data_IF_082120436232
#
_entry.id   IF_082120436232
#
_cell.length_a   1.000
_cell.length_b   1.000
_cell.length_c   1.000
_cell.angle_alpha   90.00
_cell.angle_beta   90.00
_cell.angle_gamma   90.00
#
_symmetry.space_group_name_H-M   'P 1'
#
loop_
_entity.id
_entity.type
_entity.pdbx_description
1 polymer ?
#
# COMPACT_ATOMS: atom_id res chain seq x y z
N UNK A 1 1.30 3.25 -27.44
CA UNK A 1 1.28 4.96 -27.30
C UNK A 1 1.74 5.60 -26.33
N UNK A 2 1.95 4.41 -25.01
CA UNK A 2 2.57 4.65 -23.42
C UNK A 2 4.33 4.75 -23.73
N UNK A 3 4.68 4.11 -24.79
CA UNK A 3 6.33 3.95 -24.64
C UNK A 3 7.35 5.72 -24.46
N UNK A 4 6.51 6.54 -25.36
CA UNK A 4 6.97 7.89 -25.48
C UNK A 4 6.86 8.80 -24.74
N UNK A 5 6.23 8.33 -23.42
CA UNK A 5 6.00 9.53 -22.37
C UNK A 5 7.08 9.27 -21.33
N UNK A 6 7.85 8.10 -21.38
CA UNK A 6 9.25 8.08 -20.60
C UNK A 6 10.51 8.66 -20.89
N UNK A 7 10.61 9.11 -22.30
CA UNK A 7 11.61 9.62 -23.14
C UNK A 7 12.33 10.79 -22.34
N UNK A 8 11.66 11.56 -21.92
CA UNK A 8 12.05 12.87 -21.09
C UNK A 8 12.10 12.69 -19.38
N UNK A 9 12.20 11.91 -18.44
CA UNK A 9 12.18 11.64 -17.47
C UNK A 9 13.60 11.80 -17.12
N UNK A 10 14.54 12.69 -16.36
CA UNK A 10 15.63 12.89 -15.88
C UNK A 10 15.76 11.40 -14.72
N UNK A 11 16.70 11.09 -15.06
CA UNK A 11 17.32 9.68 -14.14
C UNK A 11 16.98 10.09 -12.95
N UNK A 12 16.03 8.91 -12.66
CA UNK A 12 15.69 9.10 -10.73
C UNK A 12 15.33 7.92 -10.05
N UNK A 13 15.76 7.73 -8.94
CA UNK A 13 15.80 6.93 -7.92
C UNK A 13 14.36 6.41 -8.03
N UNK A 14 13.85 4.83 -8.03
CA UNK A 14 12.90 4.38 -8.25
C UNK A 14 12.05 3.92 -6.94
N UNK A 15 13.11 4.44 -5.98
CA UNK A 15 12.76 4.27 -4.25
C UNK A 15 12.42 5.47 -3.40
N UNK A 16 12.95 6.30 -3.93
CA UNK A 16 13.42 8.08 -2.92
C UNK A 16 12.71 9.24 -4.11
N UNK A 17 12.75 8.78 -5.52
CA UNK A 17 12.45 10.05 -6.90
C UNK A 17 13.28 10.63 -6.74
N UNK A 18 14.29 11.09 -5.68
CA UNK A 18 15.56 11.88 -6.28
C UNK A 18 16.15 11.92 -7.43
N UNK A 19 16.79 12.38 -8.01
CA UNK A 19 17.79 12.36 -9.28
C UNK A 19 18.63 11.59 -8.66
N UNK A 20 19.68 11.06 -10.04
CA UNK A 20 20.67 9.58 -9.73
C UNK A 20 21.33 10.32 -10.78
N UNK A 21 22.50 10.76 -10.47
CA UNK A 21 23.69 11.36 -11.65
C UNK A 21 24.35 10.18 -12.12
N UNK A 22 24.22 8.64 -11.93
CA UNK A 22 24.83 7.53 -13.18
C UNK A 22 23.74 7.34 -13.51
N UNK A 23 23.67 7.53 -14.63
CA UNK A 23 22.96 7.24 -15.52
C UNK A 23 22.52 5.52 -15.54
N UNK A 24 23.01 4.86 -15.34
CA UNK A 24 23.08 3.20 -15.51
C UNK A 24 22.73 2.70 -14.36
N UNK A 25 22.13 3.61 -13.05
CA UNK A 25 21.59 3.08 -11.85
C UNK A 25 19.83 3.18 -11.99
N UNK A 26 19.56 2.54 -11.19
CA UNK A 26 18.10 2.89 -10.93
C UNK A 26 17.51 2.83 -9.60
N UNK A 27 18.32 2.96 -8.20
CA UNK A 27 18.54 3.26 -7.48
C UNK A 27 20.12 3.77 -6.98
N UNK A 28 19.80 4.79 -5.85
CA UNK A 28 20.79 5.52 -5.05
C UNK A 28 21.04 3.79 -4.03
N UNK A 29 22.76 3.73 -3.84
CA UNK A 29 23.04 2.18 -3.13
C UNK A 29 22.80 2.07 -1.28
N UNK A 30 22.14 3.47 -0.96
CA UNK A 30 21.46 3.08 0.37
C UNK A 30 20.29 3.03 0.33
N UNK A 31 19.05 3.88 -1.13
CA UNK A 31 18.22 2.96 -1.41
C UNK A 31 17.63 1.66 -1.39
N UNK A 32 18.79 1.13 -2.06
CA UNK A 32 18.46 -0.28 -2.55
C UNK A 32 18.57 -1.25 -1.68
N UNK A 33 20.21 -0.49 -0.13
CA UNK A 33 19.91 -1.13 0.51
C UNK A 33 18.81 -1.62 2.06
N UNK A 34 17.81 -0.20 1.73
CA UNK A 34 16.63 -0.41 2.51
C UNK A 34 15.64 -1.46 1.93
N UNK A 35 15.51 -1.15 0.58
CA UNK A 35 14.46 -2.38 -0.04
C UNK A 35 15.05 -3.48 0.09
N UNK A 36 16.46 -3.50 -0.76
CA UNK A 36 16.44 -5.31 -0.99
C UNK A 36 17.90 -5.97 -0.17
N UNK A 37 17.83 -4.70 0.91
CA UNK A 37 18.82 -5.54 2.16
C UNK A 37 20.62 -5.23 1.55
N UNK A 38 20.79 -4.87 0.25
CA UNK A 38 22.19 -4.83 -0.76
C UNK A 38 22.27 -3.41 -1.35
N UNK A 39 23.54 -3.07 -1.39
CA UNK A 39 23.61 -1.73 -2.06
C UNK A 39 23.65 -1.79 -3.90
N UNK A 40 23.41 -2.79 -4.16
CA UNK A 40 23.32 -3.08 -5.24
C UNK A 40 21.81 -3.42 -5.58
N UNK A 41 20.80 -3.09 -6.24
CA UNK A 41 19.71 -3.70 -6.62
C UNK A 41 19.36 -4.89 -7.29
N UNK A 42 19.01 -5.69 -7.21
CA UNK A 42 18.81 -7.24 -7.79
C UNK A 42 17.85 -6.65 -9.18
N UNK A 43 18.66 -7.33 -10.45
CA UNK A 43 17.86 -7.46 -11.65
C UNK A 43 16.50 -8.34 -11.57
N UNK A 44 15.34 -7.73 -11.95
CA UNK A 44 14.37 -8.56 -12.58
C UNK A 44 13.89 -8.62 -14.09
N UNK A 45 14.56 -10.26 -14.33
CA UNK A 45 14.81 -10.68 -15.43
C UNK A 45 13.38 -11.32 -16.37
N UNK A 46 12.59 -10.53 -16.15
CA UNK A 46 10.99 -10.54 -16.56
C UNK A 46 10.78 -9.33 -17.49
N UNK A 47 9.76 -9.42 -18.30
CA UNK A 47 8.78 -8.62 -19.23
C UNK A 47 7.31 -8.70 -18.56
N UNK A 48 6.32 -8.16 -19.37
CA UNK A 48 4.69 -8.21 -18.91
C UNK A 48 4.79 -9.96 -19.60
N UNK A 49 5.09 -9.72 -20.56
CA UNK A 49 4.02 -11.17 -21.35
C UNK A 49 4.70 -12.64 -20.60
N UNK A 50 5.92 -12.32 -19.62
CA UNK A 50 6.54 -13.67 -19.07
C UNK A 50 5.67 -13.58 -17.48
N UNK A 51 5.30 -12.75 -17.70
CA UNK A 51 4.69 -12.39 -16.31
C UNK A 51 3.06 -12.80 -16.09
N UNK A 52 2.81 -12.61 -16.88
CA UNK A 52 1.38 -12.84 -17.44
C UNK A 52 1.04 -14.23 -17.83
N UNK A 53 1.99 -14.89 -18.13
CA UNK A 53 2.34 -16.71 -18.42
C UNK A 53 2.26 -17.44 -16.89
N UNK A 54 3.13 -16.69 -16.72
CA UNK A 54 3.55 -17.24 -15.09
C UNK A 54 2.07 -17.13 -14.11
N UNK A 55 1.68 -15.87 -14.05
CA UNK A 55 0.68 -15.63 -13.17
C UNK A 55 -0.37 -16.45 -13.36
N UNK A 56 -0.73 -17.09 -14.87
CA UNK A 56 -1.67 -17.76 -15.04
C UNK A 56 -1.21 -19.27 -14.80
N UNK A 57 -0.54 -19.63 -14.75
CA UNK A 57 0.16 -20.96 -14.31
C UNK A 57 0.21 -21.14 -12.99
N UNK A 58 0.16 -20.23 -11.95
CA UNK A 58 0.15 -20.01 -11.13
C UNK A 58 -1.13 -19.90 -10.23
N UNK A 59 -1.98 -19.11 -10.98
CA UNK A 59 -3.62 -19.25 -10.50
C UNK A 59 -4.51 -20.61 -10.77
N UNK A 60 -4.01 -21.09 -12.08
CA UNK A 60 -4.34 -22.97 -12.53
C UNK A 60 -3.57 -23.68 -11.52
N UNK A 61 -3.07 -23.77 -10.79
CA UNK A 61 -2.49 -24.25 -9.14
C UNK A 61 -3.06 -23.82 -7.76
N UNK A 62 -3.45 -22.83 -7.83
CA UNK A 62 -4.31 -22.02 -6.99
C UNK A 62 -5.52 -22.06 -7.10
N UNK A 63 -6.06 -22.67 -5.58
CA UNK A 63 -7.86 -22.20 -5.81
C UNK A 63 -8.28 -21.30 -5.54
N UNK A 64 -7.50 -20.12 -5.38
CA UNK A 64 -7.75 -18.86 -4.93
C UNK A 64 -8.01 -17.67 -6.03
N UNK A 65 -8.74 -17.56 -6.82
CA UNK A 65 -8.36 -16.40 -7.72
C UNK A 65 -9.62 -15.37 -7.02
N UNK A 66 -8.86 -13.87 -7.02
CA UNK A 66 -9.69 -12.19 -6.90
C UNK A 66 -8.48 -11.52 -6.79
N UNK A 67 -7.95 -10.92 -7.59
CA UNK A 67 -7.35 -9.56 -7.53
C UNK A 67 -7.08 -8.90 -9.13
N UNK A 68 -8.13 -7.82 -9.30
CA UNK A 68 -8.04 -7.13 -10.57
C UNK A 68 -6.09 -7.02 -10.86
N UNK A 69 -5.43 -6.93 -10.56
CA UNK A 69 -3.82 -7.41 -10.63
C UNK A 69 -3.20 -8.25 -10.05
N UNK A 70 -2.29 -9.28 -10.95
CA UNK A 70 -1.54 -10.38 -10.35
C UNK A 70 -0.40 -10.06 -9.61
N UNK A 71 -0.06 -10.76 -7.95
CA UNK A 71 0.48 -10.60 -7.36
C UNK A 71 1.73 -12.23 -7.23
N UNK A 72 2.98 -11.83 -7.38
CA UNK A 72 3.91 -12.70 -7.76
C UNK A 72 4.95 -12.66 -6.65
N UNK A 73 4.99 -13.91 -5.76
CA UNK A 73 6.13 -13.59 -4.74
C UNK A 73 7.33 -13.94 -5.24
N UNK A 74 8.18 -12.95 -5.06
CA UNK A 74 9.90 -13.32 -5.25
C UNK A 74 11.21 -13.69 -4.23
N UNK A 75 11.67 -13.78 -4.70
CA UNK A 75 13.36 -14.06 -3.59
C UNK A 75 14.58 -13.59 -4.70
N UNK A 76 15.17 -13.56 -3.77
CA UNK A 76 16.73 -13.07 -4.26
C UNK A 76 17.61 -14.04 -4.80
N UNK A 77 17.87 -14.33 -5.90
CA UNK A 77 18.97 -15.37 -6.52
C UNK A 77 20.48 -14.61 -6.80
N UNK A 78 20.94 -15.28 -5.44
CA UNK A 78 22.67 -14.44 -5.20
C UNK A 78 23.29 -14.96 -7.06
N UNK A 79 23.60 -14.05 -7.57
CA UNK A 79 24.24 -14.41 -8.34
C UNK A 79 26.06 -15.16 -8.44
N UNK A 80 27.17 -15.56 -9.04
CA UNK A 80 28.14 -16.00 -8.84
C UNK A 80 29.22 -14.35 -9.14
N UNK A 81 30.49 -14.85 -8.69
CA UNK A 81 31.11 -13.78 -8.40
C UNK A 81 31.52 -12.37 -9.94
N UNK A 82 30.86 -12.56 -11.07
CA UNK A 82 30.68 -12.31 -12.18
C UNK A 82 29.30 -12.05 -12.78
N UNK A 83 28.32 -12.18 -11.94
CA UNK A 83 26.76 -12.63 -12.43
C UNK A 83 25.79 -11.02 -11.41
N UNK A 84 24.79 -10.46 -12.13
CA UNK A 84 23.96 -9.71 -10.73
C UNK A 84 23.30 -10.94 -10.79
N UNK A 85 22.83 -10.29 -9.03
CA UNK A 85 21.58 -10.75 -8.41
C UNK A 85 20.73 -10.81 -8.93
N UNK A 86 19.57 -11.94 -9.17
CA UNK A 86 18.05 -11.84 -9.74
C UNK A 86 17.37 -12.02 -9.35
N UNK A 87 16.16 -11.19 -9.16
CA UNK A 87 14.87 -12.06 -8.12
C UNK A 87 14.11 -12.81 -9.50
N UNK A 88 13.65 -13.44 -8.60
CA UNK A 88 13.07 -15.24 -9.34
C UNK A 88 11.86 -15.06 -8.66
N UNK A 89 11.01 -15.50 -9.81
CA UNK A 89 9.66 -15.76 -8.84
C UNK A 89 9.88 -17.43 -8.26
N UNK A 90 9.25 -17.52 -7.13
CA UNK A 90 9.18 -18.10 -5.96
C UNK A 90 8.14 -18.65 -5.40
N UNK A 91 7.01 -19.83 -5.33
CA UNK A 91 6.01 -20.06 -5.00
C UNK A 91 5.42 -19.21 -3.80
N UNK A 92 4.56 -19.51 -2.86
CA UNK A 92 4.62 -18.96 -1.56
C UNK A 92 5.84 -18.40 -0.21
N UNK A 93 6.99 -18.71 -0.91
CA UNK A 93 8.08 -18.89 -0.07
C UNK A 93 8.84 -17.61 -0.22
N UNK A 94 8.63 -16.66 -1.07
CA UNK A 94 9.39 -14.98 -1.61
C UNK A 94 9.38 -14.28 -0.29
N UNK A 95 10.46 -13.91 -0.36
CA UNK A 95 10.42 -13.00 0.73
C UNK A 95 10.22 -11.20 0.19
N UNK A 96 9.71 -10.97 -1.23
CA UNK A 96 9.28 -9.48 -1.68
C UNK A 96 7.89 -10.41 -2.62
N UNK A 97 6.97 -9.47 -3.02
CA UNK A 97 5.37 -9.10 -3.67
C UNK A 97 5.77 -8.16 -4.75
N UNK A 98 5.48 -9.07 -5.87
CA UNK A 98 5.95 -7.86 -7.62
C UNK A 98 4.38 -7.92 -7.82
N UNK A 99 4.43 -6.72 -8.11
CA UNK A 99 2.66 -6.15 -8.96
C UNK A 99 2.77 -6.00 -9.85
N UNK A 100 2.84 -5.80 -10.76
CA UNK A 100 3.10 -5.56 -12.20
C UNK A 100 1.87 -4.44 -12.72
N UNK A 101 1.73 -4.42 -13.59
CA UNK A 101 0.60 -3.23 -14.26
C UNK A 101 -0.02 -3.99 -14.71
N UNK A 102 -1.17 -3.58 -14.90
CA UNK A 102 -2.51 -4.18 -15.10
C UNK A 102 -2.98 -4.22 -17.08
N UNK A 103 -3.78 -4.99 -17.24
CA UNK A 103 -3.84 -4.73 -18.62
C UNK A 103 -5.55 -4.12 -18.94
N UNK A 104 -5.89 -3.82 -17.21
CA UNK A 104 -7.71 -2.71 -17.28
C UNK A 104 -6.91 -1.41 -17.06
N UNK A 105 -6.08 -1.20 -16.39
CA UNK A 105 -5.95 -0.26 -15.41
C UNK A 105 -4.19 0.51 -15.70
N UNK A 106 -4.10 1.28 -16.07
CA UNK A 106 -3.04 2.04 -15.98
C UNK A 106 -2.40 3.03 -14.47
N UNK A 107 -1.09 2.79 -14.86
CA UNK A 107 -0.22 3.46 -13.51
C UNK A 107 -0.41 3.26 -12.09
N UNK A 108 -1.28 1.92 -12.05
CA UNK A 108 -1.48 0.90 -10.68
C UNK A 108 -0.22 1.06 -9.81
N UNK A 109 0.94 0.61 -10.41
CA UNK A 109 2.06 0.31 -9.52
C UNK A 109 2.86 1.68 -9.04
N UNK A 110 2.47 2.72 -9.98
CA UNK A 110 3.18 4.09 -9.59
C UNK A 110 2.47 4.85 -8.65
N UNK A 111 1.04 4.23 -8.68
CA UNK A 111 -0.31 5.17 -8.03
C UNK A 111 0.02 4.38 -6.83
N UNK A 112 0.32 2.63 -6.78
CA UNK A 112 0.54 2.40 -5.22
C UNK A 112 1.75 3.12 -4.48
N UNK A 113 2.82 3.25 -5.38
CA UNK A 113 4.21 3.32 -4.85
C UNK A 113 4.25 5.11 -3.84
N UNK A 114 3.47 5.86 -4.98
CA UNK A 114 3.21 7.40 -4.52
C UNK A 114 2.42 7.07 -3.43
N UNK A 115 1.30 6.72 -3.20
CA UNK A 115 0.62 6.60 -2.17
C UNK A 115 1.10 6.11 -0.70
N UNK A 116 1.82 4.89 -0.66
CA UNK A 116 2.12 4.31 0.21
C UNK A 116 3.33 5.31 0.56
N UNK A 117 4.42 6.13 -0.49
CA UNK A 117 5.58 6.93 0.21
C UNK A 117 4.93 8.24 1.02
N UNK A 118 3.29 8.67 0.15
CA UNK A 118 2.67 10.07 1.37
C UNK A 118 2.53 9.50 2.50
N UNK A 119 2.00 7.84 3.01
CA UNK A 119 1.47 7.37 4.27
C UNK A 119 2.95 7.94 5.23
N UNK A 120 3.97 6.89 4.44
CA UNK A 120 5.45 7.35 5.24
C UNK A 120 5.88 8.59 5.70
N UNK A 121 5.53 9.58 4.86
CA UNK A 121 6.43 11.05 4.82
C UNK A 121 5.12 11.74 6.07
N UNK A 122 4.23 11.08 5.92
CA UNK A 122 3.29 11.59 7.32
C UNK A 122 3.18 10.69 8.42
N UNK A 123 4.37 9.57 8.68
CA UNK A 123 4.20 8.93 9.38
C UNK A 123 3.62 7.90 9.94
N UNK A 124 2.45 7.54 9.12
CA UNK A 124 2.14 5.99 9.04
C UNK A 124 3.47 4.93 8.85
N UNK A 125 3.68 4.25 9.73
CA UNK A 125 4.42 2.89 9.29
C UNK A 125 3.98 2.40 8.07
N UNK A 126 4.77 2.35 7.24
CA UNK A 126 5.00 1.13 6.02
C UNK A 126 5.46 0.13 5.95
N UNK A 127 5.46 -1.08 5.10
CA UNK A 127 6.31 -1.93 4.87
C UNK A 127 7.11 -1.34 3.79
N UNK A 128 8.55 -1.77 4.04
CA UNK A 128 9.99 -1.34 2.49
C UNK A 128 8.79 -1.86 1.05
N UNK A 129 8.98 -0.40 0.48
CA UNK A 129 8.71 -0.41 -1.09
C UNK A 129 9.06 0.48 -1.96
N UNK A 130 9.08 0.05 -3.28
CA UNK A 130 9.08 0.80 -4.69
C UNK A 130 8.70 0.53 -5.47
N UNK A 131 9.51 0.83 -6.46
CA UNK A 131 9.02 0.68 -7.80
C UNK A 131 10.19 -0.16 -8.45
N UNK A 132 10.27 -1.09 -9.59
CA UNK A 132 10.98 -1.62 -10.29
C UNK A 132 11.13 -1.88 -11.52
N UNK A 133 12.35 -1.73 -12.67
CA UNK A 133 11.83 -2.13 -13.51
C UNK A 133 12.04 -3.37 -14.72
N UNK A 134 10.88 -3.52 -15.18
CA UNK A 134 10.90 -5.11 -16.09
C UNK A 134 12.47 -4.96 -17.04
N UNK A 135 12.08 -5.87 -17.78
CA UNK A 135 13.63 -6.24 -18.62
C UNK A 135 12.88 -5.91 -20.41
N UNK A 136 11.57 -5.21 -20.13
CA UNK A 136 10.81 -4.10 -21.36
C UNK A 136 10.72 -2.76 -21.37
N UNK A 137 11.46 -2.12 -19.73
CA UNK A 137 11.81 -1.22 -19.04
C UNK A 137 10.13 -0.22 -18.75
N UNK A 138 8.83 -1.59 -18.75
CA UNK A 138 7.95 -1.02 -18.04
C UNK A 138 8.05 -1.09 -16.42
N UNK A 139 7.31 -0.32 -15.60
CA UNK A 139 7.51 -0.28 -13.56
C UNK A 139 6.76 -1.28 -13.64
N UNK A 140 7.31 -1.87 -12.03
CA UNK A 140 6.51 -2.76 -11.49
C UNK A 140 6.48 -2.33 -10.12
N UNK A 141 5.46 -2.69 -8.99
CA UNK A 141 6.04 -2.47 -8.09
C UNK A 141 5.81 -3.55 -7.38
N UNK A 142 7.21 -3.15 -6.18
CA UNK A 142 7.86 -3.85 -5.44
C UNK A 142 7.94 -3.93 -3.90
N UNK A 143 7.04 -4.66 -2.96
CA UNK A 143 7.37 -4.49 -1.58
C UNK A 143 8.50 -5.75 -0.91
N UNK A 144 8.75 -5.65 0.12
CA UNK A 144 9.43 -6.70 1.13
C UNK A 144 8.45 -6.83 2.23
N UNK A 145 8.40 -8.38 1.82
CA UNK A 145 7.42 -8.88 3.17
C UNK A 145 7.99 -8.91 4.47
N UNK A 146 7.03 -8.46 5.46
CA UNK A 146 7.34 -7.73 6.34
C UNK A 146 7.00 -9.39 8.16
N UNK A 147 6.75 -10.13 7.47
CA UNK A 147 6.33 -11.36 7.84
C UNK A 147 7.57 -12.40 7.93
N UNK A 148 8.50 -11.94 7.68
CA UNK A 148 9.55 -12.82 7.61
C UNK A 148 10.29 -11.91 8.07
N UNK A 149 11.73 -12.58 8.51
CA UNK A 149 12.80 -12.15 9.00
C UNK A 149 14.28 -11.99 7.85
N UNK A 150 15.38 -11.62 8.34
CA UNK A 150 16.65 -11.56 7.16
C UNK A 150 16.78 -13.15 6.73
N UNK A 151 16.69 -14.00 7.46
CA UNK A 151 17.12 -15.60 8.12
C UNK A 151 15.70 -16.31 6.51
N UNK A 152 14.53 -15.85 6.49
CA UNK A 152 13.46 -15.95 5.77
C UNK A 152 12.34 -16.94 6.95
N UNK A 153 13.04 -16.98 7.99
CA UNK A 153 11.88 -17.54 8.90
C UNK A 153 10.69 -16.18 9.33
N UNK A 154 9.25 -17.17 9.12
CA UNK A 154 7.32 -16.57 8.98
C UNK A 154 7.93 -16.38 10.45
N UNK A 155 7.22 -15.07 10.98
CA UNK A 155 6.10 -14.48 11.61
C UNK A 155 4.67 -14.79 11.63
N UNK A 156 3.89 -14.77 12.50
CA UNK A 156 2.46 -15.27 12.35
C UNK A 156 2.05 -13.43 11.86
N UNK A 157 1.09 -13.62 10.74
CA UNK A 157 0.51 -12.38 10.50
C UNK A 157 -0.88 -12.97 10.11
N UNK A 158 -2.02 -12.06 10.86
CA UNK A 158 -3.54 -12.23 10.86
C UNK A 158 -3.83 -11.06 10.09
N UNK A 159 -4.96 -10.98 9.29
CA UNK A 159 -5.29 -10.09 8.41
C UNK A 159 -6.85 -10.20 9.53
N UNK A 160 -7.53 -9.00 9.72
CA UNK A 160 -8.62 -8.99 9.91
C UNK A 160 -9.89 -9.87 9.77
N UNK A 161 -9.84 -10.42 8.48
CA UNK A 161 -10.63 -11.46 8.46
C UNK A 161 -10.51 -12.80 8.97
N UNK A 162 -9.36 -13.03 9.44
CA UNK A 162 -8.91 -14.18 10.21
C UNK A 162 -9.22 -14.01 11.34
N UNK A 163 -8.86 -12.80 12.19
CA UNK A 163 -8.99 -12.14 13.32
C UNK A 163 -10.68 -12.30 13.60
N UNK A 164 -11.26 -11.39 12.69
CA UNK A 164 -13.20 -11.79 13.28
C UNK A 164 -13.84 -13.14 12.72
N UNK A 165 -12.83 -13.39 12.03
CA UNK A 165 -13.47 -15.53 11.81
C UNK A 165 -14.80 -15.23 10.14
N UNK A 166 -13.97 -13.91 9.86
CA UNK A 166 -14.46 -14.23 8.33
C UNK A 166 -13.78 -14.82 6.83
N UNK A 167 -14.70 -14.80 6.24
CA UNK A 167 -14.07 -15.53 4.94
C UNK A 167 -13.91 -14.06 4.09
N UNK A 168 -13.12 -15.28 3.14
CA UNK A 168 -12.28 -13.80 1.84
C UNK A 168 -13.58 -13.09 1.55
N UNK A 169 -14.61 -13.67 0.95
CA UNK A 169 -15.64 -13.17 0.31
C UNK A 169 -16.33 -12.14 1.47
N UNK A 170 -16.03 -12.13 2.75
CA UNK A 170 -16.71 -11.42 3.34
C UNK A 170 -15.97 -10.08 3.30
N UNK A 171 -14.79 -10.08 3.08
CA UNK A 171 -13.92 -9.00 3.24
C UNK A 171 -14.56 -7.59 3.34
N UNK A 172 -15.23 -7.53 2.79
CA UNK A 172 -16.22 -5.78 3.15
C UNK A 172 -16.95 -5.75 3.77
N UNK A 173 -17.19 -6.90 4.29
CA UNK A 173 -18.83 -6.98 5.41
C UNK A 173 -17.89 -6.14 7.07
N UNK A 174 -19.49 -5.55 7.37
CA UNK A 174 -18.72 -4.87 8.85
C UNK A 174 -18.66 -3.40 9.38
N UNK A 175 -18.26 -3.07 10.13
CA UNK A 175 -17.43 -1.83 10.48
C UNK A 175 -16.22 -1.33 10.70
N UNK A 176 -15.65 -0.46 10.78
CA UNK A 176 -14.08 0.10 11.04
C UNK A 176 -13.82 -0.21 12.31
N UNK A 177 -15.28 0.37 13.22
CA UNK A 177 -14.96 0.22 14.62
C UNK A 177 -14.56 -1.20 14.95
N UNK A 178 -15.55 -1.98 14.36
CA UNK A 178 -15.49 -3.60 14.93
C UNK A 178 -13.77 -3.97 14.58
N UNK A 179 -12.72 -3.48 13.30
CA UNK A 179 -11.72 -4.00 13.55
C UNK A 179 -11.11 -3.26 14.63
N UNK A 180 -10.88 -1.64 15.34
CA UNK A 180 -10.50 -1.05 16.02
C UNK A 180 -10.71 -2.26 17.35
N UNK A 181 -11.94 -2.57 18.01
CA UNK A 181 -12.32 -3.38 18.90
C UNK A 181 -11.48 -4.39 19.20
N UNK A 182 -10.95 -5.12 17.61
CA UNK A 182 -10.00 -6.59 17.47
C UNK A 182 -8.98 -6.05 18.02
N UNK A 183 -8.94 -4.60 17.41
CA UNK A 183 -6.82 -4.28 17.35
C UNK A 183 -6.77 -4.60 18.86
N UNK A 184 -8.03 -3.59 19.84
CA UNK A 184 -7.72 -3.68 21.27
C UNK A 184 -7.70 -4.91 22.25
N UNK A 185 -8.62 -5.98 21.54
CA UNK A 185 -8.83 -7.32 21.79
C UNK A 185 -7.32 -7.86 21.91
N UNK A 186 -6.52 -7.55 20.95
CA UNK A 186 -5.22 -8.67 20.60
C UNK A 186 -4.12 -8.06 20.70
N UNK A 187 -3.60 -7.05 20.22
CA UNK A 187 -2.89 -6.29 20.39
C UNK A 187 -1.98 -5.66 22.05
N UNK A 188 -0.87 -6.29 22.04
CA UNK A 188 -0.38 -5.73 22.98
C UNK A 188 0.13 -4.14 23.75
N UNK A 189 -0.31 -3.22 22.56
CA UNK A 189 -0.28 -1.90 22.98
C UNK A 189 -1.84 -1.46 21.93
N UNK A 190 -2.41 -1.59 22.71
CA UNK A 190 -4.08 -1.54 22.38
C UNK A 190 -4.34 0.03 21.86
N UNK A 191 -4.05 0.98 22.99
CA UNK A 191 -4.54 2.01 22.48
C UNK A 191 -3.85 2.83 21.13
N UNK A 192 -2.71 2.64 21.19
CA UNK A 192 -1.66 3.39 20.11
C UNK A 192 -1.74 2.42 18.76
N UNK A 193 -2.20 1.02 18.79
CA UNK A 193 -2.54 0.81 17.44
C UNK A 193 -3.68 0.97 17.20
N UNK A 194 -4.93 1.44 17.67
CA UNK A 194 -6.32 1.94 17.56
C UNK A 194 -5.87 3.38 17.19
N UNK A 195 -5.05 3.90 17.45
CA UNK A 195 -4.72 4.92 16.82
C UNK A 195 -3.65 5.37 15.61
N UNK A 196 -2.87 4.22 15.46
CA UNK A 196 -2.23 4.29 14.12
C UNK A 196 -3.60 3.77 12.92
N UNK A 197 -4.13 2.33 13.65
CA UNK A 197 -5.26 2.07 12.44
C UNK A 197 -6.32 3.27 11.99
N UNK A 198 -6.86 4.21 12.80
CA UNK A 198 -7.65 5.64 12.76
C UNK A 198 -7.07 6.11 11.99
N UNK A 199 -5.70 6.90 11.92
CA UNK A 199 -4.87 7.31 11.03
C UNK A 199 -4.96 6.65 9.77
N UNK A 200 -4.77 5.60 9.76
CA UNK A 200 -4.48 4.68 8.15
C UNK A 200 -5.75 4.89 7.70
N UNK A 201 -6.64 4.66 8.38
CA UNK A 201 -8.62 4.91 7.44
C UNK A 201 -8.49 6.23 7.38
N UNK A 202 -8.52 7.35 8.17
CA UNK A 202 -8.39 8.98 7.81
C UNK A 202 -7.41 8.68 6.56
N UNK A 203 -6.11 8.74 6.29
CA UNK A 203 -5.30 8.51 5.39
C UNK A 203 -5.74 8.10 4.18
N UNK A 204 -6.19 6.91 4.28
CA UNK A 204 -6.87 5.99 3.28
C UNK A 204 -7.87 6.82 2.59
N UNK A 205 -9.24 7.33 3.17
CA UNK A 205 -9.81 8.51 2.71
C UNK A 205 -9.45 9.63 2.30
N UNK A 206 -8.74 10.25 2.71
CA UNK A 206 -8.37 11.55 2.25
C UNK A 206 -7.55 11.34 0.55
N UNK A 207 -7.03 9.80 0.53
CA UNK A 207 -6.27 9.63 -0.96
C UNK A 207 -7.52 9.00 -1.72
N UNK A 208 -8.58 8.82 -1.27
CA UNK A 208 -9.42 8.28 -1.86
C UNK A 208 -9.24 6.66 -2.37
N UNK A 209 -8.60 5.61 -1.56
CA UNK A 209 -8.36 4.42 -0.99
C UNK A 209 -9.84 3.94 -0.58
N UNK A 210 -10.60 3.71 -1.71
CA UNK A 210 -12.12 2.70 -1.32
C UNK A 210 -12.23 1.47 -1.07
N UNK A 211 -10.74 0.68 -1.66
CA UNK A 211 -10.68 -1.01 -1.32
C UNK A 211 -9.87 -1.34 -0.29
N UNK A 212 -10.01 -0.43 1.32
CA UNK A 212 -9.21 -0.38 1.93
C UNK A 212 -10.10 -1.36 3.38
N UNK A 213 -10.41 -2.60 2.63
CA UNK A 213 -10.95 -4.05 3.72
C UNK A 213 -10.56 -4.80 4.83
N UNK A 214 -10.97 -5.28 5.37
CA UNK A 214 -10.77 -5.97 6.46
C UNK A 214 -9.12 -7.07 6.34
N UNK A 215 -9.13 -7.33 4.99
CA UNK A 215 -7.98 -8.42 4.68
C UNK A 215 -6.50 -6.97 4.24
N UNK A 216 -6.60 -5.73 4.08
CA UNK A 216 -5.78 -4.88 4.39
C UNK A 216 -5.28 -4.21 5.42
N UNK A 217 -5.89 -4.87 6.92
CA UNK A 217 -5.36 -4.88 8.51
C UNK A 217 -5.02 -6.08 8.76
N UNK A 218 -3.68 -5.91 9.14
CA UNK A 218 -3.60 -7.13 10.21
C UNK A 218 -2.86 -6.68 11.25
N UNK A 219 -2.67 -7.89 12.33
CA UNK A 219 -1.86 -8.11 13.25
C UNK A 219 -0.70 -9.08 12.85
N UNK A 220 0.73 -8.34 13.41
CA UNK A 220 2.14 -9.32 12.93
C UNK A 220 2.98 -9.31 14.13
N UNK A 221 2.73 -10.30 14.13
CA UNK A 221 3.34 -11.43 15.62
C UNK A 221 5.00 -10.49 15.77
N UNK A 222 5.23 -9.72 17.30
CA UNK A 222 6.70 -9.45 17.57
C UNK A 222 7.37 -10.84 18.33
N UNK A 223 7.88 -11.20 17.52
CA UNK A 223 9.06 -12.23 18.90
C UNK A 223 9.22 -11.86 19.96
N UNK A 224 8.83 -12.29 21.34
CA UNK A 224 8.79 -12.01 22.58
C UNK A 224 7.99 -11.17 23.09
N UNK A 225 6.86 -10.63 21.95
CA UNK A 225 6.53 -8.77 22.37
C UNK A 225 5.07 -9.30 21.95
N UNK A 226 4.28 -10.47 21.52
CA UNK A 226 2.71 -10.87 20.90
C UNK A 226 2.86 -10.26 19.86
N UNK A 227 1.18 -9.80 19.92
CA UNK A 227 0.92 -9.48 18.06
C UNK A 227 0.77 -7.51 18.58
N UNK A 228 1.26 -7.02 17.11
CA UNK A 228 0.77 -5.37 17.16
C UNK A 228 0.19 -4.97 15.89
N UNK A 229 -0.34 -4.20 15.54
CA UNK A 229 -0.61 -3.75 14.32
C UNK A 229 0.34 -3.65 13.29
N UNK A 230 0.29 -4.48 12.10
CA UNK A 230 1.26 -4.12 11.26
C UNK A 230 1.60 -3.25 10.24
N UNK A 231 2.51 -2.90 9.79
CA UNK A 231 3.26 -1.82 9.03
C UNK A 231 2.15 -1.64 7.70
N UNK A 232 1.85 -0.15 7.30
CA UNK A 232 0.82 -0.60 6.65
C UNK A 232 1.25 -1.21 4.96
N UNK A 233 0.33 -1.65 4.46
CA UNK A 233 0.36 -1.96 2.97
C UNK A 233 -0.51 -1.80 1.60
N UNK A 234 -0.50 -2.19 0.53
CA UNK A 234 -1.83 -2.61 -0.56
C UNK A 234 -2.47 -1.35 -0.24
N UNK A 235 -1.86 -0.07 0.09
CA UNK A 235 -2.21 1.63 0.01
C UNK A 235 -2.37 2.13 -1.86
N UNK A 236 -3.75 2.19 -2.35
CA UNK A 236 -3.70 2.57 -3.54
C UNK A 236 -4.93 3.83 -3.40
N UNK A 237 -4.97 4.88 -4.57
CA UNK A 237 -5.86 4.95 -4.88
C UNK A 237 -7.15 4.76 -6.07
N UNK A 238 -8.14 3.70 -5.46
CA UNK A 238 -9.31 3.62 -6.04
C UNK A 238 -9.80 4.89 -7.04
N UNK A 239 -10.14 5.88 -6.37
CA UNK A 239 -10.65 6.61 -7.53
C UNK A 239 -9.73 7.34 -8.35
N UNK A 240 -8.86 7.50 -8.72
CA UNK A 240 -7.75 7.55 -9.97
C UNK A 240 -7.58 6.53 -10.77
N UNK A 241 -7.54 5.25 -10.19
CA UNK A 241 -7.86 4.12 -11.26
C UNK A 241 -9.48 3.67 -11.98
N UNK A 242 -10.36 3.81 -10.88
CA UNK A 242 -12.09 3.72 -11.20
C UNK A 242 -12.88 5.07 -11.45
N UNK A 243 -13.08 5.79 -12.28
CA UNK A 243 -13.61 7.15 -12.25
C UNK A 243 -15.27 6.81 -11.69
N UNK A 244 -15.38 5.42 -12.18
CA UNK A 244 -16.95 5.08 -11.51
C UNK A 244 -17.28 4.64 -10.04
N UNK A 245 -15.93 4.96 -9.30
CA UNK A 245 -15.92 3.90 -7.82
C UNK A 245 -16.98 5.48 -7.21
N UNK A 246 -17.70 5.05 -6.45
CA UNK A 246 -19.12 6.16 -5.94
C UNK A 246 -18.46 6.17 -4.53
N UNK A 247 -17.86 4.86 -3.75
CA UNK A 247 -17.42 4.76 -2.20
C UNK A 247 -16.39 5.54 -2.10
N UNK A 248 -16.59 6.48 -0.97
CA UNK A 248 -15.10 7.04 -0.20
C UNK A 248 -14.34 6.02 0.58
N UNK A 249 -15.07 4.91 0.86
CA UNK A 249 -14.64 4.11 1.63
C UNK A 249 -14.78 2.39 1.52
N UNK A 250 -14.33 1.52 1.67
CA UNK A 250 -14.57 0.02 1.55
C UNK A 250 -15.75 -0.15 2.73
N UNK A 251 -15.89 0.26 3.68
CA UNK A 251 -16.64 -0.19 5.24
C UNK A 251 -16.94 1.09 5.52
N UNK A 252 -18.39 1.00 6.40
CA UNK A 252 -19.15 2.18 7.17
C UNK A 252 -17.82 2.47 8.45
N UNK A 253 -17.45 3.73 9.04
CA UNK A 253 -16.93 4.24 9.96
C UNK A 253 -17.78 3.15 11.81
N UNK A 254 -18.82 3.23 11.63
CA UNK A 254 -20.01 2.71 12.69
C UNK A 254 -20.87 1.51 12.22
N UNK A 255 -21.52 0.87 12.72
CA UNK A 255 -22.70 0.57 12.63
C UNK A 255 -22.27 -1.42 12.58
N UNK A 256 -23.29 -1.91 11.54
CA UNK A 256 -23.24 -3.52 11.86
C UNK A 256 -22.75 -4.07 10.24
N UNK A 257 -22.31 -2.39 8.78
CA UNK A 257 -21.59 -3.39 8.32
C UNK A 257 -22.80 -3.84 7.91
N UNK A 258 -24.05 -3.55 7.29
CA UNK A 258 -25.03 -4.46 6.35
C UNK A 258 -25.02 -3.70 4.94
N UNK A 259 -24.24 -4.54 3.77
CA UNK A 259 -23.99 -4.28 2.87
C UNK A 259 -25.65 -4.46 1.85
N UNK A 260 -25.29 -2.69 1.95
CA UNK A 260 -26.96 -2.86 0.86
C UNK A 260 -26.30 -2.04 -0.18
N UNK A 261 -27.29 -1.73 -1.27
CA UNK A 261 -26.97 -0.65 -1.84
C UNK A 261 -26.62 0.71 -1.94
N UNK A 262 -26.96 1.01 -0.65
CA UNK A 262 -25.96 2.61 -0.18
C UNK A 262 -24.77 2.71 -0.39
N UNK A 263 -24.09 3.89 -0.65
CA UNK A 263 -22.95 3.94 -1.15
C UNK A 263 -22.42 4.96 -0.03
N UNK A 264 -20.92 4.11 0.54
CA UNK A 264 -20.21 4.68 2.02
C UNK A 264 -19.80 5.64 1.44
N UNK A 265 -20.58 7.25 1.54
CA UNK A 265 -19.66 8.46 1.09
C UNK A 265 -21.00 9.45 2.60
N UNK A 266 -20.05 10.78 2.08
CA UNK A 266 -20.01 11.73 3.01
C UNK A 266 -20.09 12.09 4.19
N UNK A 267 -18.59 11.24 4.05
CA UNK A 267 -17.69 11.40 5.42
C UNK A 267 -17.19 12.84 5.80
N UNK A 268 -17.10 13.60 7.37
CA UNK A 268 -16.72 14.59 7.30
C UNK A 268 -15.97 14.59 8.57
N UNK A 269 -15.53 15.89 9.17
CA UNK A 269 -14.35 15.58 10.28
C UNK A 269 -14.97 14.83 11.76
N UNK A 270 -16.23 14.95 12.08
CA UNK A 270 -17.02 14.66 12.88
C UNK A 270 -17.50 13.30 12.81
N UNK A 271 -17.57 13.04 11.78
CA UNK A 271 -17.70 11.58 11.30
C UNK A 271 -16.33 10.59 12.04
N UNK A 272 -15.38 11.14 11.72
CA UNK A 272 -14.12 10.61 11.99
C UNK A 272 -13.87 11.02 13.55
N UNK A 273 -14.21 12.14 14.15
CA UNK A 273 -13.88 12.09 15.63
C UNK A 273 -15.06 11.42 16.62
N UNK A 274 -16.31 10.74 16.09
CA UNK A 274 -17.11 10.20 16.44
C UNK A 274 -16.42 9.11 16.40
N UNK A 275 -16.08 7.89 15.60
CA UNK A 275 -15.60 6.86 15.70
C UNK A 275 -14.49 6.74 16.64
N UNK A 276 -13.45 7.42 16.56
CA UNK A 276 -12.05 7.73 16.84
C UNK A 276 -12.71 7.31 18.73
N UNK A 277 -13.63 8.08 18.92
CA UNK A 277 -14.10 8.79 20.59
C UNK A 277 -14.44 7.27 20.83
N UNK A 278 -15.59 6.88 19.91
CA UNK A 278 -15.81 5.82 20.14
C UNK A 278 -15.42 4.27 20.19
N UNK A 279 -13.90 4.61 19.46
CA UNK A 279 -13.14 3.53 20.13
C UNK A 279 -11.90 3.54 21.04
N UNK A 280 -12.79 4.82 22.28
CA UNK A 280 -11.54 5.20 23.42
C UNK A 280 -10.35 6.18 22.76
N UNK A 281 -10.12 6.79 22.10
CA UNK A 281 -9.60 7.87 21.56
C UNK A 281 -10.25 8.69 22.06
N UNK A 282 -9.72 9.99 22.30
CA UNK A 282 -9.86 11.01 23.52
C UNK A 282 -9.98 12.12 22.14
N UNK A 283 -11.05 12.96 22.41
CA UNK A 283 -11.37 13.97 21.48
C UNK A 283 -9.76 14.94 21.38
N UNK A 284 -9.57 15.26 21.89
CA UNK A 284 -8.09 15.83 22.00
C UNK A 284 -6.95 14.97 20.95
N UNK A 285 -6.83 13.62 20.92
CA UNK A 285 -5.94 12.99 20.67
C UNK A 285 -6.82 12.91 19.00
N UNK A 286 -8.08 12.62 18.63
CA UNK A 286 -8.48 12.50 17.39
C UNK A 286 -8.56 13.84 16.66
N UNK A 287 -8.56 14.82 17.28
CA UNK A 287 -8.02 16.08 16.55
C UNK A 287 -7.12 16.12 15.99
N UNK A 288 -6.27 16.65 16.43
CA UNK A 288 -4.53 16.15 16.27
C UNK A 288 -4.59 15.46 15.35
N UNK A 289 -4.98 13.95 15.51
CA UNK A 289 -4.62 13.06 14.15
C UNK A 289 -5.19 13.81 12.78
N UNK A 290 -6.52 14.62 13.03
CA UNK A 290 -7.06 15.41 11.74
C UNK A 290 -5.74 16.27 11.47
N UNK A 291 -5.43 17.33 12.25
CA UNK A 291 -4.73 18.02 12.18
C UNK A 291 -3.20 17.60 11.67
N UNK A 292 -2.63 16.54 11.61
CA UNK A 292 -1.33 16.11 11.60
C UNK A 292 -1.46 15.81 10.05
N UNK A 293 -2.79 15.16 9.60
CA UNK A 293 -2.96 14.67 7.94
C UNK A 293 -2.90 15.91 7.46
N UNK A 294 -3.87 17.27 8.22
CA UNK A 294 -4.11 18.73 7.02
C UNK A 294 -2.84 19.05 7.02
N UNK A 295 -1.75 18.79 7.95
CA UNK A 295 -0.14 19.56 7.83
C UNK A 295 0.50 18.69 7.14
N UNK A 296 0.16 17.44 6.74
CA UNK A 296 0.72 16.71 5.49
C UNK A 296 0.59 17.29 3.99
N UNK A 297 0.03 18.03 3.67
CA UNK A 297 -0.42 18.14 2.45
C UNK A 297 0.84 18.30 0.80
N UNK A 298 1.64 20.01 1.71
CA UNK A 298 2.53 20.14 1.07
C UNK A 298 3.50 18.88 1.00
N UNK A 299 3.83 18.06 1.73
CA UNK A 299 4.84 16.95 1.71
C UNK A 299 4.47 15.91 0.72
N UNK A 300 3.19 16.12 0.46
CA UNK A 300 2.57 15.12 -0.31
C UNK A 300 2.54 15.55 -1.87
N UNK A 301 2.24 16.56 -2.06
CA UNK A 301 2.26 17.59 -3.05
C UNK A 301 3.49 17.64 -3.91
N UNK A 302 4.67 17.20 -3.01
CA UNK A 302 6.48 17.41 -3.38
C UNK A 302 6.45 15.92 -3.57
N UNK A 303 5.94 14.63 -3.42
CA UNK A 303 5.90 13.98 -3.22
C UNK A 303 5.26 13.38 -4.52
N UNK A 304 4.14 13.64 -5.07
CA UNK A 304 3.50 13.64 -5.97
C UNK A 304 3.96 13.69 -7.43
N UNK A 305 4.46 15.27 -7.29
CA UNK A 305 5.24 16.15 -8.11
C UNK A 305 6.66 15.51 -8.59
N UNK A 306 6.78 14.72 -7.80
CA UNK A 306 8.18 14.12 -8.04
C UNK A 306 8.14 12.37 -8.40
N UNK A 307 7.01 11.98 -8.43
CA UNK A 307 6.37 11.01 -8.74
C UNK A 307 6.56 10.61 -9.98
N UNK A 308 6.26 9.15 -10.32
CA UNK A 308 6.50 8.61 -12.08
C UNK A 308 4.80 8.74 -12.64
N UNK A 309 4.76 9.67 -11.80
CA UNK A 309 2.60 9.46 -12.57
C UNK A 309 2.75 10.44 -13.65
N UNK A 310 1.72 10.48 -14.43
CA UNK A 310 1.98 11.27 -15.78
C UNK A 310 1.08 12.73 -15.27
N UNK A 311 1.61 13.67 -15.58
CA UNK A 311 0.97 15.38 -15.20
C UNK A 311 -0.31 15.27 -15.03
N UNK A 312 -1.25 14.70 -15.45
CA UNK A 312 -2.53 14.27 -15.77
C UNK A 312 -3.18 13.78 -14.48
N UNK A 313 -2.21 13.04 -14.14
CA UNK A 313 -2.61 12.01 -12.55
C UNK A 313 -1.95 12.74 -11.59
N UNK A 314 -1.18 13.49 -11.38
CA UNK A 314 -0.72 14.25 -10.81
C UNK A 314 -1.90 15.47 -9.85
N UNK A 315 -2.09 16.23 -10.79
CA UNK A 315 -3.23 17.07 -10.82
C UNK A 315 -4.19 16.49 -10.40
N UNK A 316 -5.10 15.31 -10.64
CA UNK A 316 -6.15 14.61 -10.12
C UNK A 316 -6.03 14.25 -9.37
N UNK A 317 -4.99 13.83 -9.04
CA UNK A 317 -4.79 13.32 -7.34
C UNK A 317 -4.28 14.26 -6.49
N UNK A 318 -3.77 15.75 -6.28
CA UNK A 318 -3.76 16.52 -5.89
C UNK A 318 -4.92 16.99 -5.62
N UNK A 319 -6.08 17.43 -6.86
CA UNK A 319 -7.24 17.58 -6.70
C UNK A 319 -8.36 17.32 -5.74
N UNK A 320 -8.17 16.03 -6.04
CA UNK A 320 -8.87 14.78 -5.05
C UNK A 320 -8.67 15.03 -3.66
N UNK A 321 -7.11 15.00 -3.18
CA UNK A 321 -6.57 15.19 -1.97
C UNK A 321 -7.15 16.57 -0.83
N UNK A 322 -7.21 18.18 -2.20
CA UNK A 322 -7.84 18.87 -1.75
C UNK A 322 -9.28 19.05 -1.43
N UNK A 323 -9.75 18.52 -2.37
CA UNK A 323 -11.32 18.09 -1.74
C UNK A 323 -11.63 17.70 -0.54
N UNK A 324 -11.23 16.13 0.14
CA UNK A 324 -10.87 15.37 0.75
C UNK A 324 -10.44 16.38 1.96
N UNK A 325 -9.19 17.33 2.13
CA UNK A 325 -9.12 17.69 3.29
C UNK A 325 -9.84 19.03 3.82
N UNK A 326 -10.42 19.34 2.54
CA UNK A 326 -11.51 20.94 2.66
C UNK A 326 -12.64 20.30 3.98
N UNK A 327 -13.42 18.50 3.50
CA UNK A 327 -14.35 18.56 4.82
C UNK A 327 -13.52 18.19 5.63
N UNK A 328 -12.45 18.38 5.99
CA UNK A 328 -11.69 18.12 7.46
C UNK A 328 -11.68 19.38 8.15
N UNK A 329 -11.77 20.35 7.60
CA UNK A 329 -11.67 22.22 8.39
C UNK A 329 -12.58 22.60 8.69
N UNK A 330 -13.91 21.63 8.36
CA UNK A 330 -15.44 22.37 8.49
C UNK A 330 -15.56 22.20 9.92
#
# INVERSE_FOLDING_TARGET
>A
MVILQYVNMKNRCLYCYKEIDDTGLHYHPQCAMKLFGMRQAPVLPYNRNNIEQLALQIIEKSTSITGVQPKLALDINRGGKNEPNKLTIVGLWGNFILKPQSSQYAFLPEIEDVTMKMASACGIETVPHGLIRMDDGELAYITRRVDRDATGKKFSMLDMCQLTNRLTEHKYRGAYIQLAETIKRYSISPMLDVQRFWELVLFSWITGNSDMHCKNFSLLEYPQNGYRLSPAYDLLSVKLVDKFDTDDLAMPLLGAGVLGDTPIVNFKRESFIEAMTLSGITYQVAAKLIVKQITCKEKWFAIIDSSFLSEELKEQYKSLICKNLEKLKA
#
